data_IF_400680188236
#
_entry.id   IF_400680188236
#
_cell.length_a   1.000
_cell.length_b   1.000
_cell.length_c   1.000
_cell.angle_alpha   90.00
_cell.angle_beta   90.00
_cell.angle_gamma   90.00
#
_symmetry.space_group_name_H-M   'P 1'
#
loop_
_entity.id
_entity.type
_entity.pdbx_description
1 polymer ?
#
# COMPACT_ATOMS: atom_id res chain seq x y z
N UNK A 1 -13.95 -12.66 14.10
CA UNK A 1 -12.55 -11.52 14.02
C UNK A 1 -11.19 -12.57 14.70
N UNK A 2 -11.99 -13.11 15.93
CA UNK A 2 -11.01 -13.92 16.96
C UNK A 2 -9.52 -14.63 16.54
N UNK A 3 -10.13 -15.65 15.28
CA UNK A 3 -9.83 -16.45 14.58
C UNK A 3 -8.19 -15.95 14.17
N UNK A 4 -8.11 -14.62 13.88
CA UNK A 4 -6.85 -13.94 13.36
C UNK A 4 -6.38 -12.91 14.10
N UNK A 5 -4.86 -13.21 14.96
CA UNK A 5 -4.55 -11.89 15.73
C UNK A 5 -4.45 -11.21 15.06
N UNK A 6 -3.47 -10.72 14.21
CA UNK A 6 -3.42 -9.61 13.05
C UNK A 6 -4.00 -9.58 11.93
N UNK A 7 -4.03 -8.47 11.22
CA UNK A 7 -4.34 -8.06 10.22
C UNK A 7 -3.93 -9.11 8.95
N UNK A 8 -2.17 -8.82 9.49
CA UNK A 8 -1.63 -9.98 8.58
C UNK A 8 -1.93 -11.20 8.04
N UNK A 9 -2.24 -11.95 9.79
CA UNK A 9 -2.65 -13.07 9.13
C UNK A 9 -4.02 -13.20 8.78
N UNK A 10 -4.69 -12.27 8.55
CA UNK A 10 -6.39 -12.04 7.85
C UNK A 10 -5.85 -12.02 6.40
N UNK A 11 -5.05 -11.72 5.86
CA UNK A 11 -4.49 -10.99 4.59
C UNK A 11 -4.13 -12.08 4.00
N UNK A 12 -3.19 -12.40 4.69
CA UNK A 12 -2.55 -14.35 4.71
C UNK A 12 -3.18 -15.21 4.25
N UNK A 13 -4.41 -15.34 5.11
CA UNK A 13 -5.72 -16.48 4.80
C UNK A 13 -6.51 -16.16 4.14
N UNK A 14 -6.29 -14.79 3.00
CA UNK A 14 -6.88 -14.35 1.52
C UNK A 14 -5.88 -14.40 0.63
N UNK A 15 -4.64 -15.12 1.11
CA UNK A 15 -3.89 -15.38 -0.26
C UNK A 15 -3.52 -13.75 -0.70
N UNK A 16 -3.24 -12.72 -0.45
CA UNK A 16 -3.14 -11.53 -0.59
C UNK A 16 -1.87 -11.14 -0.31
N UNK A 17 -1.04 -11.67 0.63
CA UNK A 17 0.30 -11.71 1.04
C UNK A 17 0.99 -12.43 -0.26
N UNK A 18 2.41 -11.78 -0.07
CA UNK A 18 3.68 -12.28 -0.77
C UNK A 18 4.24 -13.54 -0.62
N UNK A 19 4.55 -14.56 -1.09
CA UNK A 19 4.74 -15.59 -0.56
C UNK A 19 6.38 -15.73 -1.14
N UNK A 20 6.68 -15.11 -0.20
CA UNK A 20 8.38 -14.51 -0.41
C UNK A 20 8.89 -16.27 0.02
N UNK A 21 9.75 -16.69 -1.31
CA UNK A 21 11.14 -17.38 -1.12
C UNK A 21 12.46 -17.21 -1.21
N UNK A 22 13.32 -17.16 -0.13
CA UNK A 22 14.45 -16.83 -0.21
C UNK A 22 15.51 -18.04 -0.13
N UNK A 23 16.23 -18.12 -1.05
CA UNK A 23 17.79 -19.01 -0.82
C UNK A 23 19.18 -18.06 -1.01
N UNK A 24 19.99 -18.05 -0.25
CA UNK A 24 21.38 -17.83 -0.11
C UNK A 24 21.25 -15.92 0.01
N UNK A 25 20.74 -15.46 0.65
CA UNK A 25 20.07 -14.14 0.81
C UNK A 25 19.50 -13.58 -0.55
N UNK A 26 19.15 -14.37 -1.62
CA UNK A 26 17.99 -13.99 -2.66
C UNK A 26 16.88 -14.18 -2.96
N UNK A 27 15.52 -13.50 -3.07
CA UNK A 27 14.44 -13.63 -3.22
C UNK A 27 14.32 -13.82 -4.37
N UNK A 28 14.25 -15.68 -4.59
CA UNK A 28 13.76 -16.38 -5.90
C UNK A 28 12.19 -15.90 -6.42
N UNK A 29 10.88 -15.73 -5.74
CA UNK A 29 10.07 -15.38 -5.66
C UNK A 29 9.06 -14.60 -4.62
N UNK A 30 8.47 -13.39 -5.23
CA UNK A 30 7.19 -12.64 -4.48
C UNK A 30 5.79 -12.96 -4.70
N UNK A 31 5.58 -14.22 -4.97
CA UNK A 31 4.24 -14.81 -6.17
C UNK A 31 2.96 -14.69 -4.74
N UNK A 32 2.15 -14.32 -4.85
CA UNK A 32 1.70 -15.20 -4.01
C UNK A 32 0.95 -15.86 -4.29
N UNK A 33 0.12 -16.77 -2.77
CA UNK A 33 -0.29 -18.18 -3.10
C UNK A 33 -1.50 -18.16 -3.91
N UNK A 34 -1.65 -19.12 -4.66
CA UNK A 34 -3.13 -19.45 -5.44
C UNK A 34 -4.06 -19.33 -4.55
N UNK A 35 -5.16 -18.59 -3.88
CA UNK A 35 -6.36 -19.07 -3.53
C UNK A 35 -7.82 -18.54 -4.12
N UNK A 36 -8.89 -19.55 -3.58
CA UNK A 36 -9.74 -19.15 -4.77
C UNK A 36 -10.61 -18.51 -3.51
N UNK A 37 -10.57 -17.63 -2.68
CA UNK A 37 -11.07 -16.91 -1.72
C UNK A 37 -11.66 -15.88 -2.49
N UNK A 38 -13.17 -16.13 -2.28
CA UNK A 38 -14.47 -15.05 -3.07
C UNK A 38 -14.16 -13.68 -2.41
N UNK A 39 -14.01 -13.43 -0.89
CA UNK A 39 -13.24 -12.55 -0.40
C UNK A 39 -12.25 -11.42 -1.27
N UNK A 40 -11.42 -12.32 -0.92
CA UNK A 40 -10.13 -11.89 -1.78
C UNK A 40 -10.11 -11.31 -3.60
N UNK A 41 -11.11 -12.68 -4.04
CA UNK A 41 -11.37 -11.85 -5.54
C UNK A 41 -12.65 -10.42 -5.19
N UNK A 42 -12.83 -10.18 -4.37
CA UNK A 42 -13.83 -9.21 -4.44
C UNK A 42 -13.19 -8.17 -3.88
N UNK A 43 -12.42 -8.37 -3.20
CA UNK A 43 -11.26 -7.02 -2.82
C UNK A 43 -10.29 -6.95 -3.92
N UNK A 44 -9.84 -7.53 -4.78
CA UNK A 44 -9.42 -6.99 -6.08
C UNK A 44 -9.80 -6.52 -7.29
N UNK A 45 -11.48 -6.51 -7.23
CA UNK A 45 -12.14 -5.77 -7.92
C UNK A 45 -12.56 -4.40 -7.62
N UNK A 46 -12.69 -4.24 -6.30
CA UNK A 46 -13.05 -3.38 -5.69
C UNK A 46 -11.42 -2.40 -5.67
N UNK A 47 -10.26 -3.09 -5.49
CA UNK A 47 -8.89 -2.10 -5.74
C UNK A 47 -8.78 -2.01 -7.33
N UNK A 48 -9.26 -2.55 -8.19
CA UNK A 48 -9.18 -2.35 -9.61
C UNK A 48 -10.31 -1.02 -9.79
N UNK A 49 -11.40 -1.17 -9.10
CA UNK A 49 -12.45 0.15 -9.50
C UNK A 49 -11.76 1.64 -8.50
N UNK A 50 -10.63 1.58 -7.83
CA UNK A 50 -9.73 2.57 -7.23
C UNK A 50 -9.08 3.23 -8.28
N UNK A 51 -8.93 2.83 -9.32
CA UNK A 51 -7.90 3.58 -10.35
C UNK A 51 -8.78 4.94 -10.86
N UNK A 52 -10.17 5.09 -11.02
CA UNK A 52 -10.96 6.85 -11.16
C UNK A 52 -11.42 7.34 -9.97
N UNK A 53 -10.96 6.86 -8.50
CA UNK A 53 -11.69 7.12 -7.46
C UNK A 53 -10.42 8.30 -7.18
N UNK A 54 -11.22 9.67 -6.54
CA UNK A 54 -10.57 10.51 -6.00
C UNK A 54 -9.93 10.55 -4.60
N UNK A 55 -10.52 9.45 -3.76
CA UNK A 55 -9.95 9.26 -2.56
C UNK A 55 -8.56 9.00 -2.57
N UNK A 56 -8.08 8.41 -0.88
CA UNK A 56 -6.42 8.51 -0.55
C UNK A 56 -6.22 7.42 -0.79
N UNK A 57 -7.30 6.20 -1.39
CA UNK A 57 -6.99 4.85 -1.75
C UNK A 57 -6.96 4.94 -3.34
N UNK A 58 -7.26 5.80 -3.89
CA UNK A 58 -7.31 6.13 -5.31
C UNK A 58 -6.09 6.66 -5.59
N UNK A 59 -5.65 7.46 -4.91
CA UNK A 59 -4.02 8.13 -4.96
C UNK A 59 -3.06 7.25 -4.43
N UNK A 60 -3.21 6.22 -3.63
CA UNK A 60 -1.70 5.32 -2.94
C UNK A 60 -2.52 4.25 -4.22
N UNK A 61 -3.68 3.38 -4.88
CA UNK A 61 -3.60 2.67 -5.84
C UNK A 61 -2.71 3.23 -7.10
N UNK A 62 -3.22 4.78 -8.08
CA UNK A 62 -2.64 4.85 -8.78
C UNK A 62 -0.82 5.33 -8.54
N UNK A 63 -0.48 5.58 -7.71
CA UNK A 63 0.94 5.52 -7.39
C UNK A 63 1.53 4.10 -7.42
N UNK A 64 0.99 2.74 -7.07
CA UNK A 64 1.36 1.50 -6.91
C UNK A 64 1.34 1.41 -8.51
N UNK A 65 0.72 1.69 -9.40
CA UNK A 65 0.53 1.58 -10.75
C UNK A 65 1.90 2.04 -11.38
N UNK A 66 2.10 2.94 -10.52
CA UNK A 66 3.20 3.76 -11.46
C UNK A 66 4.62 2.99 -11.29
N UNK A 67 4.64 1.89 -9.89
CA UNK A 67 6.06 1.73 -9.41
C UNK A 67 6.28 0.39 -9.69
N UNK A 68 4.73 -0.68 -10.07
CA UNK A 68 4.72 -1.63 -10.62
C UNK A 68 4.08 -2.22 -11.72
N UNK A 69 3.82 -3.48 -12.17
CA UNK A 69 2.77 -3.56 -12.90
C UNK A 69 1.25 -3.52 -12.59
N UNK A 70 0.77 -3.19 -13.08
CA UNK A 70 -1.19 -3.79 -12.86
C UNK A 70 -1.47 -4.09 -11.72
N UNK A 71 -1.54 -6.21 -12.04
CA UNK A 71 -1.92 -6.95 -11.60
C UNK A 71 -1.46 -6.97 -9.83
N UNK A 72 0.19 -6.36 -9.95
CA UNK A 72 0.59 -6.52 -8.82
C UNK A 72 0.41 -5.46 -7.92
N UNK A 73 -0.08 -3.91 -8.57
CA UNK A 73 -0.79 -2.95 -7.87
C UNK A 73 -1.69 -3.35 -7.45
N UNK A 74 -3.16 -4.07 -8.29
CA UNK A 74 -4.27 -4.46 -7.91
C UNK A 74 -3.73 -5.22 -6.41
N UNK A 75 -3.27 -6.27 -6.36
CA UNK A 75 -3.14 -7.14 -5.09
C UNK A 75 -2.90 -6.39 -4.16
N UNK A 76 -1.49 -5.43 -4.44
CA UNK A 76 -1.50 -4.57 -3.35
C UNK A 76 -2.29 -3.80 -2.83
N UNK A 77 -2.97 -3.04 -3.51
CA UNK A 77 -3.96 -2.56 -2.86
C UNK A 77 -5.74 -3.35 -2.77
N UNK A 78 -5.61 -4.92 -2.70
CA UNK A 78 -6.34 -5.23 -1.91
C UNK A 78 -6.00 -5.92 -0.51
N UNK A 79 -5.00 -6.44 -0.47
CA UNK A 79 -3.97 -6.36 0.65
C UNK A 79 -4.25 -4.99 1.87
N UNK A 80 -4.13 -3.94 1.29
CA UNK A 80 -4.12 -2.67 1.85
C UNK A 80 -6.03 -2.95 2.44
N UNK A 81 -6.79 -2.76 1.67
CA UNK A 81 -8.52 -3.08 1.78
C UNK A 81 -8.20 -4.19 2.93
N UNK A 82 -7.90 -5.58 2.85
CA UNK A 82 -8.13 -6.42 3.81
C UNK A 82 -7.36 -5.62 5.27
N UNK A 83 -6.98 -5.03 5.39
CA UNK A 83 -6.54 -5.04 6.96
C UNK A 83 -7.01 -3.52 6.91
N UNK A 84 -7.71 -2.75 6.49
CA UNK A 84 -8.14 -1.44 6.69
C UNK A 84 -9.29 -2.24 7.37
N UNK A 85 -10.16 -3.13 6.41
CA UNK A 85 -11.60 -4.10 6.93
C UNK A 85 -11.25 -4.63 8.11
N UNK A 86 -9.84 -5.64 8.23
CA UNK A 86 -9.73 -6.04 9.62
C UNK A 86 -9.95 -5.01 10.73
N UNK A 87 -9.43 -4.12 10.59
CA UNK A 87 -9.10 -2.83 11.37
C UNK A 87 -10.48 -2.56 12.09
N UNK A 88 -10.98 -1.76 11.13
CA UNK A 88 -12.74 -2.16 11.39
C UNK A 88 -13.45 -2.65 12.11
N UNK A 89 -13.68 -3.79 12.22
CA UNK A 89 -13.81 -5.33 12.20
C UNK A 89 -13.41 -5.01 13.73
N UNK A 90 -12.62 -4.90 13.84
CA UNK A 90 -12.08 -5.43 15.55
C UNK A 90 -11.80 -3.84 16.21
N UNK A 91 -11.32 -3.17 16.06
CA UNK A 91 -11.36 -1.95 16.37
C UNK A 91 -12.97 -1.12 16.92
N UNK A 92 -13.89 -1.83 15.61
CA UNK A 92 -15.24 -0.94 15.79
C UNK A 92 -15.28 0.90 15.45
N UNK A 93 -13.81 0.88 14.19
CA UNK A 93 -14.09 2.11 14.20
C UNK A 93 -14.42 2.28 12.96
N UNK A 94 -14.96 3.54 12.04
CA UNK A 94 -15.13 3.92 11.17
C UNK A 94 -13.66 3.95 10.01
N UNK A 95 -13.52 4.15 8.65
CA UNK A 95 -13.20 4.62 7.64
C UNK A 95 -13.68 5.32 7.61
N UNK A 96 -12.72 6.70 7.77
CA UNK A 96 -12.80 8.14 6.87
C UNK A 96 -11.92 8.07 5.94
N UNK A 97 -12.14 8.47 4.70
CA UNK A 97 -11.29 8.53 3.66
C UNK A 97 -11.14 9.89 3.77
N UNK A 98 -9.78 10.64 3.98
CA UNK A 98 -9.27 11.82 4.24
C UNK A 98 -9.05 12.45 2.82
N UNK A 99 -9.28 11.92 1.54
CA UNK A 99 -9.20 12.66 0.03
C UNK A 99 -7.78 12.46 -0.40
N UNK A 100 -7.69 12.52 -1.70
CA UNK A 100 -6.12 12.30 -2.52
C UNK A 100 -5.00 13.32 -2.00
N UNK A 101 -5.36 14.79 -2.12
CA UNK A 101 -4.79 15.78 -1.94
C UNK A 101 -3.30 15.55 -0.06
N UNK A 102 -4.92 15.09 0.78
CA UNK A 102 -4.18 14.79 1.75
C UNK A 102 -3.23 13.63 1.85
N UNK A 103 -3.61 12.86 1.34
CA UNK A 103 -2.58 11.22 0.95
C UNK A 103 -1.05 12.02 0.24
N UNK A 104 -1.35 12.48 -0.83
CA UNK A 104 -0.23 13.41 -1.86
C UNK A 104 0.72 14.34 -0.82
N UNK A 105 0.47 15.02 -0.16
CA UNK A 105 0.38 15.89 0.86
C UNK A 105 1.94 14.93 1.83
N UNK A 106 0.78 14.05 2.54
CA UNK A 106 1.79 13.05 3.60
C UNK A 106 2.64 12.33 2.57
N UNK A 107 2.56 12.01 1.26
CA UNK A 107 3.08 11.51 0.74
C UNK A 107 4.86 12.40 0.55
N UNK A 108 4.60 13.56 0.34
CA UNK A 108 5.64 14.39 -0.18
C UNK A 108 6.32 15.03 1.10
N UNK A 109 5.80 14.76 2.06
CA UNK A 109 7.19 14.98 3.27
C UNK A 109 7.60 13.95 3.21
N UNK A 110 6.89 12.64 3.81
CA UNK A 110 8.01 11.37 3.58
C UNK A 110 8.90 11.16 2.42
N UNK A 111 8.92 11.94 1.00
CA UNK A 111 9.96 11.98 0.13
C UNK A 111 11.07 12.57 0.85
N UNK A 112 10.20 14.02 1.03
CA UNK A 112 11.65 15.10 1.59
C UNK A 112 12.38 14.64 2.67
N UNK A 113 11.59 14.14 3.98
CA UNK A 113 12.42 13.54 4.98
C UNK A 113 13.43 12.39 4.57
N UNK A 114 13.21 11.38 3.77
CA UNK A 114 13.87 10.72 3.23
C UNK A 114 14.97 11.51 2.10
N UNK A 115 14.58 12.54 1.27
CA UNK A 115 16.22 13.10 0.93
C UNK A 115 16.99 13.60 1.46
N UNK A 116 16.13 13.95 2.51
CA UNK A 116 17.01 14.99 3.41
C UNK A 116 18.09 14.47 4.47
N UNK A 117 17.27 13.28 4.71
CA UNK A 117 18.46 12.10 5.44
C UNK A 117 19.63 11.58 4.22
N UNK A 118 19.23 11.34 3.19
CA UNK A 118 20.08 11.02 2.27
C UNK A 118 21.11 11.93 1.84
N UNK A 119 20.92 13.09 1.59
CA UNK A 119 22.08 14.27 1.85
C UNK A 119 22.68 14.52 2.54
N UNK A 120 22.23 14.36 4.49
CA UNK A 120 23.17 14.83 5.00
C UNK A 120 23.81 13.36 5.65
N UNK A 121 23.59 12.39 5.00
CA UNK A 121 24.50 11.17 4.95
C UNK A 121 26.12 11.45 3.76
N UNK A 122 25.54 12.27 2.60
CA UNK A 122 26.68 13.19 2.19
C UNK A 122 27.26 14.10 2.34
N UNK A 123 27.19 14.66 3.73
CA UNK A 123 27.57 15.51 3.84
C UNK A 123 26.66 17.03 3.36
N UNK A 124 25.36 17.08 2.49
CA UNK A 124 25.03 17.81 1.34
C UNK A 124 23.76 17.99 2.25
N UNK A 125 23.37 19.46 2.01
CA UNK A 125 21.77 19.95 2.82
C UNK A 125 20.91 20.31 1.62
N UNK A 126 19.22 20.15 1.73
CA UNK A 126 18.80 19.83 1.16
C UNK A 126 18.22 21.29 1.21
N UNK A 127 17.86 22.18 -0.21
CA UNK A 127 17.02 23.92 0.14
C UNK A 127 16.07 23.55 -0.77
N UNK A 128 15.18 24.38 -0.93
CA UNK A 128 14.08 24.60 -1.17
C UNK A 128 14.44 25.43 -2.43
N UNK A 129 14.16 24.98 -4.19
CA UNK A 129 14.63 25.82 -4.77
C UNK A 129 13.43 27.08 -5.14
N UNK A 130 14.11 28.09 -4.95
CA UNK A 130 13.17 29.80 -5.08
C UNK A 130 12.23 29.33 -6.16
N UNK A 131 10.71 29.49 -6.58
CA UNK A 131 9.86 29.73 -7.13
C UNK A 131 10.12 30.89 -8.26
N UNK A 132 10.53 31.00 -9.31
CA UNK A 132 10.45 32.13 -9.71
C UNK A 132 9.11 32.31 -9.89
N UNK A 133 9.62 34.03 -9.92
CA UNK A 133 7.92 35.08 -10.03
C UNK A 133 7.14 34.61 -10.87
#
# INVERSE_FOLDING_TARGET
>A
MSRFPTDGHFASWMGLCPGTKITGGKVLSGRTKRCANRAAQALRLAAAALRTSHSALGAYFRRMCSRMDKPKAVTAAAHKLARLIYTMLTKGQEYTDQGQAYYEERYRERVVRQLTLRANKLGMRLVAAEQPA
#
